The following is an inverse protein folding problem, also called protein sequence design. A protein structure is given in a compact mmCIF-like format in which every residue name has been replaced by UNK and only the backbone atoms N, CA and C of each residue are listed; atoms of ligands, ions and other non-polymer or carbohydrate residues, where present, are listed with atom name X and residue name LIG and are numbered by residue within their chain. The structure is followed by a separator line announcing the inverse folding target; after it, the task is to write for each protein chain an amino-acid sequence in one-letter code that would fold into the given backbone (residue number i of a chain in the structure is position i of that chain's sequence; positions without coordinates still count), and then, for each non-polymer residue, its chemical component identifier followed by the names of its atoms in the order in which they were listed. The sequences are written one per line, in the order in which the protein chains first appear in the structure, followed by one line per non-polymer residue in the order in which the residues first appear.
data_IF_170349497684
#
_entry.id   IF_170349497684
#
_cell.length_a   1.000
_cell.length_b   1.000
_cell.length_c   1.000
_cell.angle_alpha   90.00
_cell.angle_beta   90.00
_cell.angle_gamma   90.00
#
_symmetry.space_group_name_H-M   'P 1'
#
loop_
_entity.id
_entity.type
_entity.pdbx_description
1 polymer ?
#
# COMPACT_ATOMS: atom_id res chain seq x y z
N UNK A 1 -5.01 0.61 22.62
CA UNK A 1 -4.24 1.06 22.17
C UNK A 1 -3.99 0.69 20.55
N UNK A 2 -5.19 1.03 20.13
CA UNK A 2 -5.19 1.73 18.60
C UNK A 2 -3.75 1.87 17.88
N UNK A 3 -3.25 0.84 17.05
CA UNK A 3 -1.89 1.22 16.27
C UNK A 3 -2.61 1.78 14.99
N UNK A 4 -2.42 3.24 15.08
CA UNK A 4 -2.86 3.64 13.90
C UNK A 4 -2.06 3.16 12.83
N UNK A 5 -2.00 1.92 12.41
CA UNK A 5 -0.61 1.47 11.20
C UNK A 5 -0.40 2.93 9.77
N UNK A 6 0.56 3.70 10.17
CA UNK A 6 0.62 4.62 8.83
C UNK A 6 0.91 3.58 8.04
N UNK A 7 0.11 4.35 7.04
CA UNK A 7 0.16 3.73 5.41
C UNK A 7 1.20 2.99 4.53
N UNK A 8 1.51 2.23 4.03
CA UNK A 8 2.96 1.95 3.86
C UNK A 8 3.60 2.96 2.68
N UNK A 9 4.77 2.63 2.72
CA UNK A 9 5.72 3.60 1.42
C UNK A 9 5.91 2.73 0.38
N UNK A 10 5.79 2.98 -0.88
CA UNK A 10 6.30 2.15 -1.85
C UNK A 10 7.33 2.13 -1.69
N UNK A 11 8.52 1.92 -0.96
CA UNK A 11 9.51 1.18 -0.54
C UNK A 11 9.26 0.01 -0.01
N UNK A 12 8.37 0.07 1.19
CA UNK A 12 7.78 -0.93 2.26
C UNK A 12 6.65 -1.90 1.42
N UNK A 13 6.07 -1.62 1.00
CA UNK A 13 5.25 -2.17 -0.24
C UNK A 13 5.82 -3.05 -1.36
N UNK A 14 6.95 -2.47 -1.43
CA UNK A 14 7.83 -3.16 -2.52
C UNK A 14 8.81 -4.05 -1.92
N UNK A 15 9.39 -4.46 -0.75
CA UNK A 15 9.79 -4.72 -0.13
C UNK A 15 8.84 -6.29 0.20
N UNK A 16 7.94 -5.81 0.73
CA UNK A 16 6.73 -6.70 0.94
C UNK A 16 6.25 -7.76 -0.09
N UNK A 17 6.02 -7.31 -1.45
CA UNK A 17 5.82 -7.63 -2.98
C UNK A 17 7.20 -8.52 -2.92
N UNK A 18 8.10 -8.50 -2.57
CA UNK A 18 9.85 -8.48 -3.28
C UNK A 18 9.91 -8.20 -4.77
N UNK A 19 9.39 -6.91 -4.89
CA UNK A 19 9.84 -6.28 -5.99
C UNK A 19 10.27 -4.98 -6.16
N UNK A 20 10.74 -4.18 -7.35
CA UNK A 20 11.46 -2.83 -6.74
C UNK A 20 10.86 -2.43 -6.91
N UNK A 21 10.92 -0.72 -6.05
CA UNK A 21 9.30 0.16 -5.88
C UNK A 21 9.77 1.06 -6.91
N UNK A 22 10.65 0.69 -8.22
CA UNK A 22 10.58 1.43 -9.90
C UNK A 22 9.07 0.67 -10.79
N UNK A 23 8.86 -0.18 -9.98
CA UNK A 23 8.06 -1.45 -11.06
C UNK A 23 7.08 -1.25 -10.07
N UNK A 24 6.22 -0.82 -8.78
CA UNK A 24 5.22 -0.44 -8.15
C UNK A 24 4.77 1.14 -8.54
N UNK A 25 5.96 1.79 -9.09
CA UNK A 25 5.42 3.30 -9.51
C UNK A 25 5.19 3.04 -11.10
N UNK A 26 5.86 2.30 -12.08
CA UNK A 26 5.50 2.27 -13.51
C UNK A 26 3.85 1.02 -13.48
N UNK A 27 3.50 0.51 -12.95
CA UNK A 27 2.27 -0.37 -12.57
C UNK A 27 1.25 0.93 -12.20
N UNK A 28 1.95 1.50 -11.23
CA UNK A 28 0.72 2.53 -10.60
C UNK A 28 0.47 3.67 -11.78
N UNK A 29 1.74 4.28 -12.64
CA UNK A 29 1.27 5.11 -13.70
C UNK A 29 0.57 5.03 -14.81
N UNK A 30 0.41 3.37 -14.83
CA UNK A 30 0.00 2.34 -16.23
C UNK A 30 -1.18 2.22 -15.86
N UNK A 31 -1.27 2.01 -14.74
CA UNK A 31 -2.74 1.07 -14.11
C UNK A 31 -3.63 1.95 -13.33
N UNK A 32 -3.28 3.43 -13.03
CA UNK A 32 -3.65 3.66 -11.37
C UNK A 32 -4.09 3.74 -10.49
N UNK A 33 -3.48 2.15 -10.40
CA UNK A 33 -3.68 1.22 -9.40
C UNK A 33 -2.59 0.37 -8.80
N UNK A 34 -2.48 -0.42 -7.68
CA UNK A 34 -1.51 -1.57 -7.48
C UNK A 34 -2.15 -2.64 -7.24
N UNK A 35 -2.30 -3.74 -7.35
CA UNK A 35 -2.72 -5.06 -6.45
C UNK A 35 -4.36 -4.49 -5.90
N UNK A 36 -4.82 -3.73 -6.46
CA UNK A 36 -6.46 -3.43 -6.03
C UNK A 36 -6.19 -1.87 -5.20
N UNK A 37 -5.16 -1.77 -4.73
CA UNK A 37 -4.31 -0.61 -3.59
C UNK A 37 -4.44 0.85 -4.06
N UNK A 38 -4.98 1.90 -3.71
CA UNK A 38 -5.32 2.78 -4.04
C UNK A 38 -4.62 3.90 -3.33
N UNK A 39 -3.11 4.41 -4.12
CA UNK A 39 -2.29 4.72 -2.82
C UNK A 39 -3.05 6.51 -2.40
N UNK A 40 -2.91 7.10 -1.38
CA UNK A 40 -3.68 7.99 -0.46
C UNK A 40 -2.42 9.27 -0.92
N UNK A 41 -2.57 10.27 -1.41
CA UNK A 41 -1.47 10.95 -1.64
C UNK A 41 -1.46 11.72 -0.29
N UNK A 42 -0.17 11.78 0.24
CA UNK A 42 0.13 12.88 1.39
C UNK A 42 0.70 14.07 1.15
N UNK A 43 0.24 15.45 2.37
CA UNK A 43 0.29 16.33 2.19
C UNK A 43 1.83 16.54 1.65
N UNK A 44 2.65 15.55 2.31
CA UNK A 44 4.33 15.96 2.06
C UNK A 44 4.68 15.73 0.84
N UNK A 45 3.53 15.02 -0.23
CA UNK A 45 3.99 15.23 -1.54
C UNK A 45 3.85 13.24 -1.99
N UNK A 46 4.40 12.22 -0.34
CA UNK A 46 4.75 10.86 -0.44
C UNK A 46 3.29 10.07 -0.85
N UNK A 47 3.37 9.00 -1.83
CA UNK A 47 2.18 8.13 -1.96
C UNK A 47 2.12 7.24 -0.33
N UNK A 48 1.22 7.04 -0.12
CA UNK A 48 0.92 6.14 1.09
C UNK A 48 0.04 5.46 0.88
N UNK A 49 0.55 4.03 0.88
CA UNK A 49 -0.10 2.82 0.32
C UNK A 49 -0.70 2.09 1.16
N UNK A 50 -1.97 2.21 1.33
CA UNK A 50 -2.36 1.32 2.51
C UNK A 50 -2.57 -0.30 2.38
N UNK A 51 -1.73 -0.51 3.95
CA UNK A 51 -1.54 -1.88 4.32
C UNK A 51 -2.46 -2.58 4.50
N UNK A 52 -3.98 -1.98 4.40
CA UNK A 52 -4.82 -2.85 4.99
C UNK A 52 -5.44 -4.05 4.25
N UNK A 53 -4.63 -4.47 3.44
CA UNK A 53 -4.86 -5.71 2.46
C UNK A 53 -3.89 -6.25 2.19
N UNK A 54 -3.16 -6.77 3.34
CA UNK A 54 -2.38 -7.94 3.29
C UNK A 54 -2.26 -8.48 5.02
N UNK A 55 -3.76 -8.15 5.73
CA UNK A 55 -3.88 -9.16 7.13
C UNK A 55 -5.08 -9.43 6.43
N UNK A 56 -5.49 -10.59 6.82
CA UNK A 56 -6.30 -10.99 6.59
C UNK A 56 -7.96 -10.26 6.85
N UNK A 57 -9.01 -10.63 5.99
CA UNK A 57 -10.44 -9.65 6.23
C UNK A 57 -10.75 -9.96 7.59
N UNK A 58 -11.04 -8.55 8.00
CA UNK A 58 -11.63 -8.38 9.48
C UNK A 58 -13.13 -8.64 9.24
N UNK A 59 -13.25 -9.88 8.61
CA UNK A 59 -14.76 -10.72 8.58
C UNK A 59 -15.11 -11.55 9.25
N UNK A 60 -15.84 -11.67 10.92
CA UNK A 60 -16.10 -12.53 11.68
C UNK A 60 -15.75 -13.77 11.45
N UNK A 61 -15.48 -14.79 12.13
CA UNK A 61 -15.72 -16.13 12.82
C UNK A 61 -15.08 -15.96 14.54
N UNK A 62 -16.40 -15.98 15.27
CA UNK A 62 -16.63 -16.61 16.75
C UNK A 62 -15.28 -16.16 17.58
#
# INVERSE_FOLDING_TARGET
MHTNTPGLSTNQLAAQFMVKPESVRSAYCRDGHYQGLRPIRLPNGRLAWPAAEAAPTEGGIE
#
